data_IF_374564537968
#
_entry.id   IF_374564537968
#
_cell.length_a   1.000
_cell.length_b   1.000
_cell.length_c   1.000
_cell.angle_alpha   90.00
_cell.angle_beta   90.00
_cell.angle_gamma   90.00
#
_symmetry.space_group_name_H-M   'P 1'
#
loop_
_entity.id
_entity.type
_entity.pdbx_description
1 polymer ?
#
# COMPACT_ATOMS: atom_id res chain seq x y z
N UNK A 1 -2.83 5.27 9.62
CA UNK A 1 -1.28 5.11 9.94
C UNK A 1 -0.56 5.65 11.26
N UNK A 2 -0.73 7.01 11.19
CA UNK A 2 -0.05 7.73 12.49
C UNK A 2 -0.67 7.51 13.58
N UNK A 3 -1.60 7.08 14.12
CA UNK A 3 -2.41 6.75 14.96
C UNK A 3 -1.94 5.53 15.48
N UNK A 4 -1.50 4.68 14.80
CA UNK A 4 -0.94 3.50 15.21
C UNK A 4 0.62 3.01 15.71
N UNK A 5 1.59 3.95 15.40
CA UNK A 5 3.00 4.23 15.76
C UNK A 5 2.92 4.33 16.85
N UNK A 6 4.69 3.34 17.41
CA UNK A 6 4.74 3.11 18.44
C UNK A 6 5.49 4.57 19.15
N UNK A 7 5.82 5.88 18.38
CA UNK A 7 6.41 6.75 18.37
C UNK A 7 5.47 7.82 17.51
N UNK A 8 6.08 9.34 17.74
CA UNK A 8 5.50 10.62 16.67
C UNK A 8 6.90 10.97 16.28
N UNK A 9 7.43 10.55 14.87
CA UNK A 9 8.21 11.68 14.29
C UNK A 9 7.73 13.15 13.67
N UNK A 10 8.64 13.72 13.41
CA UNK A 10 8.19 15.11 12.68
C UNK A 10 7.63 14.84 11.77
N UNK A 11 6.44 15.37 10.92
CA UNK A 11 5.55 15.32 9.98
C UNK A 11 6.03 15.23 8.48
N UNK A 12 7.32 16.08 8.64
CA UNK A 12 8.32 16.14 7.55
C UNK A 12 8.64 14.75 6.97
N UNK A 13 8.89 14.01 8.24
CA UNK A 13 9.30 12.16 7.63
C UNK A 13 8.37 11.75 7.45
N UNK A 14 6.90 11.90 7.96
CA UNK A 14 6.05 11.06 8.01
C UNK A 14 5.15 11.53 6.61
N UNK A 15 5.22 12.43 6.24
CA UNK A 15 4.58 12.88 5.04
C UNK A 15 5.68 13.96 4.24
N UNK A 16 6.03 13.60 3.44
CA UNK A 16 7.39 14.91 3.11
C UNK A 16 7.07 15.39 2.06
N UNK A 17 5.72 14.89 1.21
CA UNK A 17 5.08 15.74 0.09
C UNK A 17 3.66 15.61 0.39
N UNK A 18 2.38 16.74 1.23
CA UNK A 18 1.29 16.74 1.58
C UNK A 18 0.86 17.72 0.60
N UNK A 19 0.32 17.50 -0.15
CA UNK A 19 -0.62 17.88 -1.40
C UNK A 19 -2.11 18.07 -0.85
N UNK A 20 -3.04 19.19 -0.67
CA UNK A 20 -4.02 19.45 -0.41
C UNK A 20 -5.45 18.57 -1.00
N UNK A 21 -5.19 19.27 -2.41
CA UNK A 21 -5.97 18.29 -3.08
C UNK A 21 -6.18 16.60 -2.97
N UNK A 22 -7.61 16.15 -2.62
CA UNK A 22 -7.81 15.09 -2.63
C UNK A 22 -8.35 14.19 -4.22
N UNK A 23 -6.99 14.47 -5.35
CA UNK A 23 -7.18 13.94 -6.31
C UNK A 23 -5.98 13.08 -6.50
N UNK A 24 -5.94 12.79 -8.06
CA UNK A 24 -4.91 12.01 -8.74
C UNK A 24 -3.30 13.08 -8.09
N UNK A 25 -2.33 12.11 -7.83
CA UNK A 25 -1.06 12.69 -6.97
C UNK A 25 -0.23 13.97 -8.03
N UNK A 26 -0.22 13.41 -9.27
CA UNK A 26 0.55 14.43 -10.10
C UNK A 26 -0.33 16.03 -10.66
N UNK A 27 -1.69 15.50 -10.91
CA UNK A 27 -2.30 16.90 -11.12
C UNK A 27 -2.51 17.69 -9.96
N UNK A 28 -2.20 17.32 -8.37
CA UNK A 28 -2.42 18.21 -7.40
C UNK A 28 -1.24 18.83 -7.21
N UNK A 29 -0.01 17.96 -7.48
CA UNK A 29 1.32 18.29 -7.41
C UNK A 29 1.72 19.58 -8.80
N UNK A 30 0.94 19.73 -10.03
CA UNK A 30 1.29 20.45 -10.72
C UNK A 30 0.09 21.76 -10.17
N UNK A 31 -1.25 21.54 -10.14
CA UNK A 31 -1.66 22.74 -9.46
C UNK A 31 -1.48 23.50 -8.19
N UNK A 32 -0.49 22.70 -7.47
CA UNK A 32 0.34 23.63 -6.50
C UNK A 32 1.93 23.64 -6.31
N UNK A 33 2.14 23.78 -7.90
CA UNK A 33 3.93 23.82 -8.23
C UNK A 33 4.65 23.00 -7.62
N UNK A 34 4.14 21.80 -6.89
CA UNK A 34 5.41 21.07 -5.92
C UNK A 34 5.80 20.05 -7.42
N UNK A 35 6.97 19.80 -6.78
CA UNK A 35 7.05 18.45 -7.98
C UNK A 35 7.31 17.38 -6.94
N UNK A 36 7.26 16.14 -7.21
CA UNK A 36 7.40 14.96 -6.28
C UNK A 36 8.09 13.77 -6.01
N UNK A 37 9.18 14.17 -6.08
CA UNK A 37 10.84 13.99 -5.83
C UNK A 37 10.60 12.95 -4.53
N UNK A 38 11.85 11.70 -5.05
CA UNK A 38 11.60 9.99 -4.75
C UNK A 38 12.79 10.33 -3.36
N UNK A 39 14.09 11.09 -3.75
CA UNK A 39 15.35 11.22 -3.07
C UNK A 39 14.43 11.85 -1.48
N UNK A 40 13.58 13.28 -1.16
CA UNK A 40 13.24 13.18 0.23
C UNK A 40 12.09 12.22 1.15
N UNK A 41 12.07 11.57 -0.27
CA UNK A 41 10.90 10.32 0.45
C UNK A 41 12.19 9.48 1.04
N UNK A 42 12.50 8.71 0.12
CA UNK A 42 14.09 8.12 0.56
C UNK A 42 14.85 8.94 2.12
N UNK A 43 15.19 9.47 1.97
CA UNK A 43 15.66 10.55 3.26
C UNK A 43 15.40 9.92 4.44
N UNK A 44 13.70 10.48 4.19
CA UNK A 44 12.83 10.48 5.41
C UNK A 44 12.54 9.08 5.67
N UNK A 45 12.43 8.19 4.67
CA UNK A 45 12.38 6.62 5.18
C UNK A 45 13.96 6.05 6.32
N UNK A 46 15.11 6.03 5.58
CA UNK A 46 16.56 6.62 6.09
C UNK A 46 16.42 7.14 7.64
N UNK A 47 15.76 8.19 8.09
CA UNK A 47 15.59 8.77 9.05
C UNK A 47 14.66 7.84 9.88
N UNK A 48 13.65 7.43 9.51
CA UNK A 48 12.64 6.99 10.25
C UNK A 48 12.94 5.27 10.45
N UNK A 49 13.88 4.61 9.51
CA UNK A 49 14.77 3.50 10.48
C UNK A 49 15.45 3.27 11.11
N UNK A 50 15.96 4.28 11.63
CA UNK A 50 16.91 4.26 12.85
C UNK A 50 16.65 4.87 14.16
N UNK A 51 15.14 5.01 14.32
CA UNK A 51 14.42 5.47 15.52
C UNK A 51 13.35 4.27 15.42
N UNK A 52 12.66 3.00 14.77
CA UNK A 52 11.76 2.06 14.62
C UNK A 52 12.30 0.63 14.01
N UNK A 53 11.79 -0.08 15.33
CA UNK A 53 12.20 -1.70 14.29
C UNK A 53 11.65 -2.22 13.10
N UNK A 54 10.19 -1.35 13.07
CA UNK A 54 9.26 -1.90 11.66
C UNK A 54 9.14 -0.75 11.19
N UNK A 55 9.02 -0.19 9.96
CA UNK A 55 8.34 1.02 8.97
C UNK A 55 7.55 0.35 8.27
N UNK A 56 6.44 0.98 8.33
CA UNK A 56 4.96 0.54 7.26
C UNK A 56 5.21 1.85 6.16
N UNK A 57 4.80 1.64 5.19
CA UNK A 57 5.67 2.49 4.19
C UNK A 57 3.98 2.53 3.69
N UNK A 58 2.86 3.68 3.37
CA UNK A 58 1.43 3.95 2.68
C UNK A 58 1.47 4.41 1.32
N UNK A 59 1.54 3.75 0.47
CA UNK A 59 1.65 4.62 -0.83
C UNK A 59 0.00 5.40 -1.21
N UNK A 60 -0.10 5.98 -2.53
CA UNK A 60 -1.26 6.90 -2.34
C UNK A 60 -1.88 6.34 -3.97
N UNK A 61 -3.20 6.15 -3.63
CA UNK A 61 -3.73 4.92 -4.55
C UNK A 61 -3.61 3.49 -4.87
N UNK A 62 -3.56 3.31 -6.35
CA UNK A 62 -2.92 1.99 -6.93
C UNK A 62 -0.90 1.84 -7.05
N UNK A 63 -0.84 0.92 -7.35
CA UNK A 63 0.48 0.57 -7.70
C UNK A 63 1.31 1.02 -8.99
N UNK A 64 0.44 1.98 -9.30
CA UNK A 64 1.50 2.53 -10.92
C UNK A 64 0.46 3.53 -10.97
N UNK A 65 0.87 4.99 -9.99
CA UNK A 65 -0.17 5.74 -9.86
C UNK A 65 0.92 7.30 -10.81
N UNK A 66 0.51 7.81 -11.27
CA UNK A 66 1.33 8.87 -11.64
C UNK A 66 1.74 9.93 -10.69
N UNK A 67 3.04 10.19 -10.33
CA UNK A 67 3.57 11.29 -9.29
C UNK A 67 3.98 12.50 -10.12
N UNK A 68 4.56 12.15 -11.45
CA UNK A 68 5.11 13.53 -12.48
C UNK A 68 4.80 12.60 -13.78
N UNK A 69 5.33 13.51 -14.86
CA UNK A 69 5.35 13.06 -16.13
C UNK A 69 6.53 11.75 -16.53
N UNK A 70 7.41 11.68 -15.66
CA UNK A 70 8.15 10.42 -16.31
C UNK A 70 8.44 9.25 -15.28
N UNK A 71 7.04 9.48 -13.89
CA UNK A 71 7.31 8.61 -12.88
C UNK A 71 5.99 8.11 -12.32
N UNK A 72 5.70 6.89 -11.54
CA UNK A 72 4.97 6.94 -10.83
C UNK A 72 5.22 6.08 -9.08
N UNK A 73 4.23 5.53 -8.72
CA UNK A 73 4.29 4.88 -7.59
C UNK A 73 5.54 3.51 -7.44
N UNK A 74 4.90 2.78 -8.12
CA UNK A 74 5.71 1.65 -8.63
C UNK A 74 7.51 2.48 -8.61
N UNK A 75 8.06 3.33 -9.33
CA UNK A 75 9.40 3.85 -9.09
C UNK A 75 9.54 4.17 -8.26
N UNK A 76 8.85 4.71 -7.35
CA UNK A 76 8.68 5.44 -5.83
C UNK A 76 9.16 4.03 -4.78
N UNK A 77 8.48 3.06 -5.08
CA UNK A 77 8.45 1.29 -4.22
C UNK A 77 9.85 1.08 -4.87
N UNK A 78 10.29 1.29 -6.24
CA UNK A 78 11.54 0.43 -6.75
C UNK A 78 13.36 1.48 -5.71
N UNK A 79 12.44 2.76 -5.53
CA UNK A 79 13.17 3.63 -4.85
C UNK A 79 13.96 3.16 -3.31
N UNK A 80 12.72 3.13 -2.63
CA UNK A 80 12.76 2.94 -1.66
C UNK A 80 13.12 1.04 -1.40
N UNK A 81 13.01 0.38 -2.54
CA UNK A 81 13.75 -1.21 -2.29
C UNK A 81 13.28 -1.73 -1.27
N UNK A 82 11.41 -1.72 -0.66
CA UNK A 82 10.91 -2.55 0.36
C UNK A 82 10.33 -3.49 -0.63
N UNK A 83 10.04 -4.94 0.09
CA UNK A 83 8.72 -5.55 0.31
C UNK A 83 7.60 -4.86 0.19
N UNK A 84 6.57 -5.24 -0.81
CA UNK A 84 5.06 -4.69 -0.81
C UNK A 84 4.14 -6.12 -0.40
N UNK A 85 3.50 -5.43 0.13
CA UNK A 85 2.50 -5.76 0.58
C UNK A 85 1.44 -5.51 0.00
N UNK A 86 -0.04 -6.74 -0.65
CA UNK A 86 -0.85 -6.40 -1.43
C UNK A 86 -1.94 -6.26 -0.43
N UNK A 87 -2.96 -5.30 -0.54
CA UNK A 87 -4.11 -5.15 0.09
C UNK A 87 -5.13 -5.78 -1.38
N UNK A 88 -6.07 -6.73 -0.77
CA UNK A 88 -7.22 -7.01 -1.68
C UNK A 88 -8.04 -6.70 -1.22
N UNK A 89 -9.01 -5.49 -2.02
CA UNK A 89 -10.57 -5.54 -1.84
C UNK A 89 -11.45 -7.08 -2.19
N UNK A 90 -12.13 -7.37 -1.25
CA UNK A 90 -12.75 -8.22 -1.87
C UNK A 90 -14.23 -7.77 -2.18
N UNK A 91 -14.29 -7.96 -3.79
CA UNK A 91 -15.53 -7.75 -4.44
C UNK A 91 -15.23 -8.24 -6.13
N UNK A 92 -16.47 -7.76 -6.80
CA UNK A 92 -16.45 -8.22 -8.21
C UNK A 92 -15.36 -8.12 -8.81
N UNK A 93 -14.28 -8.82 -9.60
CA UNK A 93 -13.22 -7.87 -10.33
C UNK A 93 -12.09 -8.29 -9.53
N UNK A 94 -11.93 -8.59 -8.16
CA UNK A 94 -10.86 -8.23 -7.33
C UNK A 94 -9.22 -9.28 -7.87
N UNK A 95 -9.91 -10.14 -8.27
CA UNK A 95 -9.03 -11.44 -8.98
C UNK A 95 -8.29 -10.74 -10.08
N UNK A 96 -8.77 -10.05 -11.00
CA UNK A 96 -8.03 -9.59 -12.08
C UNK A 96 -7.23 -8.03 -11.37
N UNK A 97 -7.62 -7.98 -10.47
CA UNK A 97 -6.82 -6.49 -10.27
C UNK A 97 -5.55 -6.95 -9.47
N UNK A 98 -5.86 -7.81 -8.58
CA UNK A 98 -4.36 -8.33 -7.46
C UNK A 98 -3.73 -8.72 -8.60
N UNK A 99 -3.91 -9.68 -9.81
CA UNK A 99 -3.24 -10.52 -10.47
C UNK A 99 -2.24 -9.63 -11.32
N UNK A 100 -2.78 -8.54 -11.76
CA UNK A 100 -2.48 -7.35 -12.71
C UNK A 100 -1.30 -6.56 -11.77
N UNK A 101 -1.49 -6.16 -10.61
CA UNK A 101 -1.02 -5.67 -9.23
C UNK A 101 -0.11 -6.42 -9.12
N UNK A 102 -0.06 -7.94 -8.80
CA UNK A 102 1.48 -8.60 -8.84
C UNK A 102 2.55 -8.75 -9.88
N UNK A 103 1.59 -8.76 -11.08
CA UNK A 103 2.75 -8.88 -11.91
C UNK A 103 3.23 -7.75 -12.29
N UNK A 104 2.95 -6.00 -12.46
CA UNK A 104 3.58 -5.23 -12.06
C UNK A 104 4.46 -5.05 -10.73
N UNK A 105 4.34 -5.29 -10.18
CA UNK A 105 5.23 -5.71 -8.69
C UNK A 105 6.39 -6.36 -9.55
N UNK A 106 6.06 -7.14 -9.94
CA UNK A 106 7.13 -8.57 -10.23
C UNK A 106 8.26 -8.32 -11.74
N UNK A 107 7.20 -7.22 -12.54
CA UNK A 107 7.89 -6.50 -13.56
C UNK A 107 8.38 -5.70 -13.02
N UNK A 108 8.50 -5.01 -12.07
CA UNK A 108 9.47 -3.81 -11.62
C UNK A 108 10.81 -3.92 -10.61
N UNK A 109 10.84 -5.31 -10.89
CA UNK A 109 12.26 -6.52 -9.63
C UNK A 109 11.60 -6.21 -8.12
N UNK A 110 10.48 -5.90 -7.55
CA UNK A 110 9.75 -6.47 -6.52
C UNK A 110 9.82 -6.94 -5.65
N UNK A 111 9.38 -7.94 -4.02
CA UNK A 111 9.39 -8.88 -3.99
C UNK A 111 7.75 -8.48 -3.52
N UNK A 112 6.98 -9.07 -3.74
CA UNK A 112 5.48 -9.30 -3.20
C UNK A 112 5.76 -10.10 -1.64
N UNK A 113 5.86 -9.77 -0.81
CA UNK A 113 5.90 -10.25 0.62
C UNK A 113 4.78 -10.97 1.26
N UNK A 114 3.88 -10.75 0.47
CA UNK A 114 2.54 -11.26 1.21
C UNK A 114 1.12 -10.31 0.89
N UNK A 115 0.10 -10.97 0.69
CA UNK A 115 -1.16 -9.62 0.52
C UNK A 115 -2.33 -10.55 1.46
N UNK A 116 -3.04 -9.16 2.00
CA UNK A 116 -4.44 -8.98 2.75
C UNK A 116 -5.64 -9.28 1.82
N UNK A 117 -6.18 -10.08 2.52
CA UNK A 117 -7.86 -10.32 1.96
C UNK A 117 -8.79 -9.29 3.16
N UNK A 118 -9.18 -8.52 1.96
CA UNK A 118 -10.08 -7.31 2.83
C UNK A 118 -11.67 -7.21 2.64
N UNK A 119 -12.48 -7.58 3.30
CA UNK A 119 -14.30 -8.12 2.92
C UNK A 119 -14.79 -6.57 2.78
N UNK A 120 -14.37 -5.78 1.42
CA UNK A 120 -14.95 -4.62 1.65
C UNK A 120 -16.61 -4.85 0.97
N UNK A 121 -17.07 -5.48 0.24
CA UNK A 121 -18.20 -5.66 -0.19
C UNK A 121 -19.03 -6.43 0.81
N UNK A 122 -20.25 -6.37 1.57
CA UNK A 122 -20.19 -7.23 2.80
C UNK A 122 -21.35 -8.34 1.44
N UNK A 123 -22.14 -8.15 0.64
CA UNK A 123 -22.61 -8.96 -0.37
C UNK A 123 -21.76 -10.28 -1.49
N UNK A 124 -20.21 -9.12 -1.61
CA UNK A 124 -19.87 -10.36 -2.42
C UNK A 124 -20.26 -11.99 -2.02
N UNK A 125 -20.77 -12.71 -3.64
CA UNK A 125 -20.60 -14.13 -3.53
C UNK A 125 -19.40 -14.89 -3.04
N UNK A 126 -19.30 -15.94 -2.70
CA UNK A 126 -18.38 -17.10 -2.81
C UNK A 126 -17.10 -16.27 -2.80
N UNK A 127 -16.83 -15.54 -1.73
CA UNK A 127 -15.65 -15.14 -1.14
C UNK A 127 -14.42 -16.07 -0.58
N UNK A 128 -14.83 -17.26 -0.04
CA UNK A 128 -13.90 -18.72 0.21
C UNK A 128 -13.13 -19.01 -1.39
N UNK A 129 -13.96 -19.20 -2.29
CA UNK A 129 -13.70 -19.64 -3.65
C UNK A 129 -12.65 -18.54 -4.11
N UNK A 130 -13.08 -17.08 -3.98
CA UNK A 130 -12.30 -15.76 -4.62
C UNK A 130 -10.68 -16.03 -3.99
N UNK A 131 -10.83 -16.24 -2.59
CA UNK A 131 -9.56 -15.91 -1.59
C UNK A 131 -8.65 -17.48 -2.03
N UNK A 132 -9.38 -18.84 -2.01
CA UNK A 132 -8.51 -19.60 -2.83
C UNK A 132 -8.16 -19.44 -4.28
N UNK A 133 -9.33 -18.84 -4.70
CA UNK A 133 -8.17 -18.63 -6.45
C UNK A 133 -7.08 -17.75 -6.16
N UNK A 134 -6.97 -16.50 -5.59
CA UNK A 134 -5.58 -15.55 -5.14
C UNK A 134 -4.92 -16.47 -4.36
N UNK A 135 -5.03 -17.20 -3.73
CA UNK A 135 -3.95 -17.90 -3.00
C UNK A 135 -3.15 -18.75 -3.80
N UNK A 136 -3.86 -19.22 -4.67
CA UNK A 136 -3.30 -20.24 -5.68
C UNK A 136 -1.99 -19.83 -6.67
N UNK A 137 -2.30 -18.31 -6.84
CA UNK A 137 -1.86 -17.41 -8.19
C UNK A 137 -1.07 -16.22 -7.89
N UNK A 138 -1.67 -15.64 -6.89
CA UNK A 138 -0.57 -14.67 -6.56
C UNK A 138 0.97 -15.08 -6.13
N UNK A 139 1.40 -16.03 -5.56
CA UNK A 139 2.55 -16.76 -5.58
C UNK A 139 3.75 -16.04 -4.21
N UNK A 140 2.42 -15.69 -3.16
CA UNK A 140 2.87 -14.63 -2.35
C UNK A 140 1.62 -15.13 -0.83
N UNK A 141 2.12 -15.35 0.44
CA UNK A 141 1.61 -15.61 1.77
C UNK A 141 0.83 -14.26 1.65
N UNK A 142 -0.59 -15.37 2.31
CA UNK A 142 -2.10 -14.32 2.86
C UNK A 142 -2.03 -13.97 4.24
N UNK A 143 -1.95 -13.16 4.59
CA UNK A 143 -1.16 -12.17 5.64
C UNK A 143 -2.59 -12.65 6.45
N UNK A 144 -3.39 -12.41 5.84
CA UNK A 144 -4.66 -12.57 6.67
C UNK A 144 -5.73 -12.50 6.09
N UNK A 145 -6.96 -12.06 6.96
CA UNK A 145 -8.13 -11.49 6.31
C UNK A 145 -9.19 -10.63 7.36
N UNK A 146 -9.41 -9.54 6.40
CA UNK A 146 -10.05 -8.56 7.51
C UNK A 146 -11.17 -8.56 7.32
N UNK A 147 -12.05 -9.20 8.09
CA UNK A 147 -13.49 -8.91 7.85
C UNK A 147 -14.06 -7.46 7.70
N UNK A 148 -15.96 -7.25 7.29
CA UNK A 148 -16.46 -5.89 7.18
C UNK A 148 -16.61 -5.41 8.79
N UNK A 149 -16.27 -4.04 9.15
CA UNK A 149 -15.29 -3.45 10.14
C UNK A 149 -16.60 -2.56 10.37
N UNK A 150 -17.74 -2.42 11.04
CA UNK A 150 -19.22 -2.05 10.95
C UNK A 150 -18.61 -0.43 11.74
N UNK A 151 -17.79 -0.30 12.68
CA UNK A 151 -17.31 0.62 13.20
C UNK A 151 -16.54 1.86 12.33
N UNK A 152 -15.45 1.42 11.22
CA UNK A 152 -14.68 2.04 10.59
C UNK A 152 -13.52 1.90 11.34
N UNK A 153 -13.52 1.46 12.67
CA UNK A 153 -12.35 1.99 13.64
C UNK A 153 -10.90 1.05 13.19
N UNK A 154 -9.75 0.86 12.80
CA UNK A 154 -9.49 0.28 12.71
C UNK A 154 -8.41 -0.70 14.18
N UNK A 155 -8.77 -0.24 15.10
CA UNK A 155 -8.24 -0.56 16.48
C UNK A 155 -8.96 -2.34 16.47
N UNK A 156 -10.15 -2.21 16.35
CA UNK A 156 -11.24 -3.91 16.19
C UNK A 156 -10.32 -4.60 15.07
N UNK A 157 -9.88 -4.51 14.44
CA UNK A 157 -9.01 -5.39 13.04
C UNK A 157 -8.28 -6.08 14.21
N UNK A 158 -8.16 -7.46 13.94
CA UNK A 158 -7.37 -8.60 14.34
C UNK A 158 -7.45 -9.63 13.40
N UNK A 159 -5.70 -10.28 13.40
CA UNK A 159 -5.49 -11.49 12.68
C UNK A 159 -4.86 -11.31 11.45
N UNK A 160 -4.19 -10.20 11.39
CA UNK A 160 -3.17 -9.78 10.70
C UNK A 160 -1.97 -10.05 11.18
N UNK A 161 -0.96 -11.22 10.39
CA UNK A 161 0.59 -11.11 10.56
C UNK A 161 1.69 -10.76 9.90
N UNK A 162 2.22 -9.81 9.94
CA UNK A 162 3.32 -9.30 9.10
C UNK A 162 4.25 -10.31 9.01
N UNK A 163 4.83 -10.46 7.96
CA UNK A 163 6.25 -11.04 7.12
C UNK A 163 7.58 -10.81 8.22
N UNK A 164 8.11 -11.83 8.76
CA UNK A 164 9.13 -11.30 9.86
C UNK A 164 10.40 -11.00 8.61
#
# INVERSE_FOLDING_TARGET
LRAAGSFRPPLRDLNPVCLRAAIAPHIAAEEEGVRIDSAPIVAALARLKADAEVVLVEGVGGFCVPLGPDHDTADLAVALALPVILVVGLRLGCINHALLTAEAIRARGLTLAGWVANQVDPQMLRVEENIAALDQRLGAPRLGRIGVVASGDPATVTGLRLPR
#
